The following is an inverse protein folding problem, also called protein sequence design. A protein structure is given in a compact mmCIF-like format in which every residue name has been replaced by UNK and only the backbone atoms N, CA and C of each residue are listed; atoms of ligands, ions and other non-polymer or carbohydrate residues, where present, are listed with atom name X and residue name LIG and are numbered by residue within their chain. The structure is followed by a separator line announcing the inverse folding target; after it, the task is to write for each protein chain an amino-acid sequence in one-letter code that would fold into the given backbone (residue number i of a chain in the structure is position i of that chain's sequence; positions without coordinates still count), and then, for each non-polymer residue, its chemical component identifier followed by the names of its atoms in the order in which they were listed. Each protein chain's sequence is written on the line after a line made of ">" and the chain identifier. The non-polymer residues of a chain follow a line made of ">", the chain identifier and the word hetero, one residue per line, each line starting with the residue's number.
data_IF_710715176326
#
_entry.id   IF_710715176326
#
_cell.length_a   1.000
_cell.length_b   1.000
_cell.length_c   1.000
_cell.angle_alpha   90.00
_cell.angle_beta   90.00
_cell.angle_gamma   90.00
#
_symmetry.space_group_name_H-M   'P 1'
#
loop_
_entity.id
_entity.type
_entity.pdbx_description
1 polymer ?
#
# COMPACT_ATOMS: atom_id res chain seq x y z
N UNK A 1 -2.59 -1.04 -5.83
CA UNK A 1 -2.11 -0.60 -4.27
C UNK A 1 -3.06 0.31 -4.22
N UNK A 2 -3.57 0.88 -2.86
CA UNK A 2 -4.05 2.19 -2.71
C UNK A 2 -4.61 2.10 -1.01
N UNK A 3 -3.87 3.33 -0.58
CA UNK A 3 -3.76 3.59 0.90
C UNK A 3 -3.19 4.94 1.11
N UNK A 4 -2.51 4.91 2.71
CA UNK A 4 -1.91 5.72 2.80
C UNK A 4 0.04 5.45 2.73
N UNK A 5 0.77 5.44 2.26
CA UNK A 5 2.14 5.14 1.92
C UNK A 5 3.14 6.21 3.14
N UNK A 6 3.95 5.35 3.35
CA UNK A 6 5.26 5.85 4.39
C UNK A 6 6.50 5.87 3.68
N UNK A 7 7.02 6.81 3.35
CA UNK A 7 8.35 7.46 3.32
C UNK A 7 9.43 7.10 4.10
N UNK A 8 9.97 5.70 3.59
CA UNK A 8 11.53 5.33 4.04
C UNK A 8 12.28 5.99 4.39
N UNK A 9 12.45 7.16 3.90
CA UNK A 9 13.26 8.33 3.94
C UNK A 9 13.46 9.17 5.13
N UNK A 10 12.04 9.33 5.47
CA UNK A 10 11.98 9.78 7.07
C UNK A 10 12.71 8.34 7.78
N UNK A 11 13.08 9.05 9.02
CA UNK A 11 13.58 8.56 10.03
C UNK A 11 12.76 7.74 11.01
N UNK A 12 11.44 8.31 11.43
CA UNK A 12 10.26 7.32 12.03
C UNK A 12 9.84 6.42 10.99
N UNK A 13 10.03 6.58 9.89
CA UNK A 13 9.37 5.53 8.76
C UNK A 13 10.12 4.24 8.36
N UNK A 14 11.71 4.21 9.05
CA UNK A 14 12.57 3.84 8.43
C UNK A 14 12.52 2.17 9.33
N UNK A 15 12.12 1.79 10.40
CA UNK A 15 12.10 0.40 10.71
C UNK A 15 11.06 0.13 10.07
N UNK A 16 10.70 -1.44 9.55
CA UNK A 16 10.13 -2.15 9.61
C UNK A 16 9.07 -2.64 10.75
N UNK A 17 9.47 -2.63 11.80
CA UNK A 17 8.37 -2.48 13.00
C UNK A 17 7.48 -1.52 13.25
N UNK A 18 7.37 -0.29 13.45
CA UNK A 18 7.15 1.16 13.23
C UNK A 18 6.23 0.65 12.07
N UNK A 19 6.30 0.37 10.63
CA UNK A 19 5.64 0.13 10.12
C UNK A 19 4.45 -0.44 10.10
N UNK A 20 4.96 -1.75 10.83
CA UNK A 20 3.63 -2.64 11.46
C UNK A 20 2.82 -2.50 12.58
N UNK A 21 3.61 -1.55 12.96
CA UNK A 21 2.72 -0.54 14.45
C UNK A 21 1.65 -0.01 13.51
N UNK A 22 2.00 1.24 12.53
CA UNK A 22 1.20 1.82 11.78
C UNK A 22 0.06 1.24 11.10
N UNK A 23 0.40 0.01 10.49
CA UNK A 23 -0.78 -0.63 9.82
C UNK A 23 -1.59 -1.56 10.90
N UNK A 24 -1.00 -2.32 12.19
CA UNK A 24 -1.96 -2.03 13.27
C UNK A 24 -2.90 -1.31 14.29
N UNK A 25 -2.71 -0.28 13.77
CA UNK A 25 -3.50 1.15 14.45
C UNK A 25 -4.55 1.31 13.23
N UNK A 26 -4.06 1.21 12.39
CA UNK A 26 -5.33 1.81 11.12
C UNK A 26 -5.95 0.64 10.98
N UNK A 27 -7.28 0.37 11.95
CA UNK A 27 -8.58 -0.49 12.20
C UNK A 27 -9.34 -0.13 10.81
N UNK A 28 -9.05 -1.14 9.94
CA UNK A 28 -9.88 -1.38 8.76
C UNK A 28 -11.03 -1.42 8.33
N UNK A 29 -11.63 -2.42 9.64
CA UNK A 29 -12.93 -3.02 9.64
C UNK A 29 -13.76 -1.29 10.03
N UNK A 30 -13.23 -1.33 10.84
CA UNK A 30 -13.95 0.19 11.07
C UNK A 30 -14.20 1.14 10.40
N UNK A 31 -13.52 1.63 10.09
CA UNK A 31 -13.12 2.77 8.28
C UNK A 31 -13.83 2.14 7.20
N UNK A 32 -13.52 0.86 7.46
CA UNK A 32 -14.63 0.74 5.73
C UNK A 32 -15.93 0.25 5.77
N UNK A 33 -16.38 0.22 7.44
CA UNK A 33 -17.72 -0.05 7.92
C UNK A 33 -18.60 1.75 8.10
N UNK A 34 -17.22 2.07 8.24
CA UNK A 34 -18.02 4.28 8.07
C UNK A 34 -18.22 4.64 7.04
N UNK A 35 -17.17 4.12 6.16
CA UNK A 35 -17.22 4.64 5.14
C UNK A 35 -17.71 3.82 3.84
N UNK A 36 -18.33 2.66 4.02
CA UNK A 36 -18.62 1.82 2.89
C UNK A 36 -19.87 1.44 3.24
N UNK A 37 -19.77 1.13 4.45
CA UNK A 37 -21.03 0.03 5.14
C UNK A 37 -20.38 -1.26 5.38
N UNK A 38 -19.43 -1.59 5.43
CA UNK A 38 -18.96 -2.85 5.53
C UNK A 38 -18.39 -3.41 4.32
N UNK A 39 -19.00 -2.53 2.66
CA UNK A 39 -18.97 -3.88 2.12
C UNK A 39 -17.94 -3.96 0.57
N UNK A 40 -16.58 -3.24 1.06
CA UNK A 40 -15.56 -3.53 0.31
C UNK A 40 -14.24 -4.14 1.03
N UNK A 41 -13.58 -4.81 0.13
CA UNK A 41 -12.84 -5.94 0.52
C UNK A 41 -11.51 -5.47 0.73
N UNK A 42 -10.76 -5.76 1.90
CA UNK A 42 -9.36 -5.14 2.00
C UNK A 42 -8.07 -5.46 0.47
N UNK A 43 -7.12 -4.28 0.22
CA UNK A 43 -6.55 -4.77 -0.58
C UNK A 43 -5.13 -5.90 0.38
N UNK A 44 -4.97 -6.60 -0.15
CA UNK A 44 -3.60 -7.51 0.56
C UNK A 44 -2.58 -7.62 0.50
N UNK A 45 -1.98 -7.26 -1.19
CA UNK A 45 -0.67 -7.08 -1.68
C UNK A 45 -0.99 -6.08 -2.93
N UNK A 46 0.14 -5.97 -3.67
CA UNK A 46 0.71 -4.93 -4.49
C UNK A 46 0.11 -5.92 -5.82
N UNK A 47 -0.50 -6.86 -5.95
CA UNK A 47 -0.76 -7.64 -6.55
C UNK A 47 -1.96 -8.64 -6.45
N UNK A 48 -2.28 -8.23 -5.46
CA UNK A 48 -3.43 -9.21 -4.88
C UNK A 48 -5.05 -8.73 -6.20
N UNK A 49 -6.22 -9.47 -5.86
CA UNK A 49 -6.71 -9.90 -6.88
C UNK A 49 -6.35 -10.06 -8.32
N UNK A 50 -5.92 -10.69 -8.44
CA UNK A 50 -5.12 -11.37 -9.94
C UNK A 50 -4.27 -12.49 -9.84
N UNK A 51 -3.98 -13.64 -10.38
CA UNK A 51 -3.09 -14.44 -10.92
C UNK A 51 -1.53 -14.16 -10.71
N UNK A 52 -1.56 -12.52 -10.37
CA UNK A 52 0.14 -12.24 -10.32
C UNK A 52 0.35 -11.86 -8.54
N UNK A 53 -0.67 -11.99 -8.18
CA UNK A 53 -0.39 -11.70 -6.43
C UNK A 53 0.05 -13.45 -5.74
N UNK A 54 0.77 -13.28 -4.61
CA UNK A 54 1.24 -13.93 -3.77
C UNK A 54 0.37 -14.76 -3.40
N UNK A 55 0.41 -16.54 -3.36
CA UNK A 55 -0.09 -17.08 -2.76
C UNK A 55 -0.35 -17.13 -1.43
N UNK A 56 -1.30 -17.16 0.20
CA UNK A 56 -1.04 -17.17 1.42
C UNK A 56 -0.06 -18.04 1.59
N UNK A 57 0.18 -18.23 3.31
CA UNK A 57 1.23 -19.11 3.52
C UNK A 57 2.81 -19.04 3.32
N UNK A 58 3.43 -19.63 3.56
CA UNK A 58 4.84 -19.95 3.25
C UNK A 58 5.15 -20.11 2.06
N UNK A 59 6.54 -18.87 1.36
CA UNK A 59 6.70 -19.11 0.29
C UNK A 59 7.14 -20.72 -0.19
N UNK A 60 7.27 -21.50 -1.61
CA UNK A 60 7.23 -22.56 -2.12
C UNK A 60 7.44 -22.63 -3.31
N UNK A 61 8.69 -23.85 -3.69
CA UNK A 61 8.83 -24.11 -5.12
C UNK A 61 9.98 -22.81 -5.83
N UNK A 62 9.72 -22.60 -7.27
CA UNK A 62 10.01 -20.95 -7.93
C UNK A 62 10.04 -20.17 -6.85
N UNK A 63 9.36 -19.66 -6.13
CA UNK A 63 9.26 -18.66 -5.50
C UNK A 63 9.55 -18.49 -4.65
N UNK A 64 10.25 -19.85 -4.04
CA UNK A 64 11.03 -19.37 -2.54
C UNK A 64 12.47 -19.94 -3.13
N UNK A 65 12.73 -20.17 -4.43
CA UNK A 65 14.04 -20.37 -4.84
C UNK A 65 14.61 -19.19 -5.19
N UNK A 66 14.03 -18.09 -5.82
CA UNK A 66 13.99 -16.97 -6.14
C UNK A 66 14.61 -15.94 -5.05
N UNK A 67 13.67 -16.44 -4.02
CA UNK A 67 13.96 -15.37 -2.97
C UNK A 67 14.97 -16.00 -1.69
N UNK A 68 15.47 -17.07 -2.16
CA UNK A 68 16.57 -17.79 -1.00
C UNK A 68 17.98 -17.42 -0.79
N UNK A 69 18.45 -16.33 -2.32
CA UNK A 69 19.64 -15.48 -2.06
C UNK A 69 19.63 -14.27 -1.31
N UNK A 70 18.56 -14.19 -0.63
CA UNK A 70 18.23 -12.41 0.00
C UNK A 70 17.28 -13.20 1.37
N UNK A 71 17.15 -14.22 1.79
CA UNK A 71 16.87 -15.19 3.01
C UNK A 71 17.19 -14.00 4.27
N UNK A 72 18.51 -13.50 4.54
CA UNK A 72 19.20 -12.55 5.23
C UNK A 72 18.63 -10.97 5.60
N UNK A 73 18.19 -10.76 4.13
CA UNK A 73 17.85 -9.25 4.28
C UNK A 73 16.32 -8.91 3.96
N UNK A 74 15.95 -10.24 3.84
CA UNK A 74 14.49 -10.44 3.80
C UNK A 74 13.47 -10.01 4.69
N UNK A 75 12.24 -9.27 5.20
CA UNK A 75 11.90 -8.76 6.29
C UNK A 75 10.66 -9.86 6.43
N UNK A 76 10.16 -9.93 7.96
CA UNK A 76 9.58 -10.78 8.22
C UNK A 76 8.31 -11.02 7.62
N UNK A 77 7.61 -12.22 7.13
CA UNK A 77 6.89 -12.39 6.44
C UNK A 77 7.08 -12.44 4.62
N UNK A 78 8.16 -12.21 4.71
CA UNK A 78 8.18 -12.28 3.05
C UNK A 78 8.67 -13.73 2.50
N UNK A 79 8.83 -15.02 3.35
CA UNK A 79 9.13 -16.20 3.27
C UNK A 79 7.77 -16.88 3.74
N UNK A 80 7.79 -16.81 5.09
CA UNK A 80 6.25 -17.03 5.83
C UNK A 80 4.93 -16.76 5.14
N UNK A 81 4.62 -15.95 4.67
CA UNK A 81 3.58 -15.15 4.41
C UNK A 81 3.12 -13.97 5.29
N UNK A 82 2.59 -13.08 4.21
CA UNK A 82 2.25 -11.78 5.61
C UNK A 82 0.90 -11.85 5.30
N UNK A 83 0.30 -11.64 6.67
CA UNK A 83 -1.36 -11.03 6.57
C UNK A 83 -1.20 -10.29 7.32
N UNK A 84 -2.26 -9.39 6.69
CA UNK A 84 -2.70 -7.88 7.51
C UNK A 84 -3.49 -8.22 8.55
N UNK A 85 -3.20 -7.08 9.49
CA UNK A 85 -4.01 -7.49 11.03
C UNK A 85 -5.90 -7.08 10.96
N UNK A 86 -6.49 -8.03 11.40
CA UNK A 86 -7.68 -7.74 11.54
C UNK A 86 -8.31 -7.57 13.05
N UNK A 87 -9.14 -5.93 12.48
CA UNK A 87 -9.75 -5.98 14.58
C UNK A 87 -10.93 -6.62 14.82
N UNK A 88 -11.62 -6.38 15.29
CA UNK A 88 -13.00 -6.86 16.09
C UNK A 88 -14.05 -5.45 15.46
N UNK A 89 -14.07 -4.58 14.49
CA UNK A 89 -14.62 -3.31 13.91
C UNK A 89 -15.19 -2.57 14.83
N UNK A 90 -14.76 -2.82 16.25
CA UNK A 90 -15.37 -1.21 17.33
C UNK A 90 -13.80 -0.32 16.72
N UNK A 91 -13.99 0.75 17.07
CA UNK A 91 -13.14 2.16 17.32
C UNK A 91 -11.95 1.85 17.81
N UNK A 92 -12.09 1.06 19.41
CA UNK A 92 -10.97 1.30 19.93
C UNK A 92 -9.82 0.11 19.16
N UNK A 93 -10.07 -0.51 18.68
CA UNK A 93 -9.23 -1.80 18.24
C UNK A 93 -8.29 -2.12 19.46
N UNK A 94 -8.67 -2.57 20.62
CA UNK A 94 -7.90 -2.90 21.67
C UNK A 94 -7.20 -3.49 21.27
N UNK A 95 -6.95 -4.70 21.16
CA UNK A 95 -6.00 -5.71 20.31
C UNK A 95 -4.81 -5.39 19.43
N UNK A 96 -5.25 -4.70 18.60
CA UNK A 96 -3.96 -3.66 17.27
C UNK A 96 -3.00 -2.92 18.13
N UNK A 97 -4.10 -2.45 18.77
CA UNK A 97 -3.22 -0.94 19.60
C UNK A 97 -2.07 -1.35 20.14
N UNK A 98 -2.33 -2.51 21.31
CA UNK A 98 -1.99 -3.19 22.45
C UNK A 98 -0.43 -3.54 21.57
N UNK A 99 -0.64 -4.36 20.48
CA UNK A 99 0.48 -5.04 19.44
C UNK A 99 0.98 -3.67 18.98
N UNK A 100 0.52 -2.69 18.62
CA UNK A 100 1.13 -1.64 18.15
C UNK A 100 2.05 -0.97 19.00
N UNK A 101 1.57 -0.57 20.16
CA UNK A 101 2.27 -0.09 21.13
C UNK A 101 3.54 -1.49 22.17
N UNK A 102 3.53 -2.54 21.53
CA UNK A 102 4.57 -3.35 22.04
C UNK A 102 6.15 -3.69 20.76
N UNK A 103 5.31 -3.22 19.28
CA UNK A 103 6.42 -2.99 18.66
C UNK A 103 7.14 -2.08 18.40
N UNK A 104 6.38 -0.74 18.73
CA UNK A 104 7.11 0.52 19.03
C UNK A 104 7.83 0.57 20.11
N UNK A 105 8.03 -0.08 21.39
CA UNK A 105 8.56 -0.25 22.39
C UNK A 105 9.88 -1.12 21.64
N UNK A 106 9.39 -2.39 20.85
CA UNK A 106 10.67 -2.72 20.46
C UNK A 106 11.58 -2.12 19.89
N UNK A 107 11.67 -1.10 19.16
CA UNK A 107 12.08 -0.11 17.99
C UNK A 107 12.60 0.91 19.08
N UNK A 108 12.17 1.02 20.28
CA UNK A 108 12.85 2.24 20.89
C UNK A 108 11.81 3.05 21.44
N UNK A 109 11.02 3.11 21.19
CA UNK A 109 10.00 4.01 21.49
C UNK A 109 9.28 4.21 23.01
N UNK A 110 9.16 4.74 23.68
CA UNK A 110 8.32 4.56 25.20
C UNK A 110 7.33 6.02 25.31
N UNK A 111 5.97 5.76 25.66
CA UNK A 111 4.83 6.36 26.19
C UNK A 111 5.97 7.32 27.59
N UNK A 112 5.95 8.74 27.42
CA UNK A 112 6.71 9.44 28.75
C UNK A 112 5.44 10.63 28.57
N UNK A 113 4.55 11.21 29.59
CA UNK A 113 3.67 12.02 30.00
C UNK A 113 2.44 11.92 28.72
N UNK A 114 2.12 11.07 28.30
CA UNK A 114 1.24 10.75 27.19
C UNK A 114 1.71 11.19 25.52
N UNK A 115 2.91 11.31 25.75
CA UNK A 115 3.55 10.96 24.11
C UNK A 115 4.58 10.25 24.37
N UNK A 116 4.48 9.93 23.21
CA UNK A 116 5.18 8.90 22.68
C UNK A 116 7.12 9.40 21.80
N UNK A 117 7.87 9.15 22.67
CA UNK A 117 9.52 9.46 22.55
C UNK A 117 10.18 8.52 22.45
N UNK A 118 11.28 8.83 21.57
CA UNK A 118 12.33 7.97 22.00
C UNK A 118 13.11 7.90 22.77
N UNK A 119 14.74 7.40 22.80
CA UNK A 119 15.68 7.01 23.84
C UNK A 119 15.78 8.51 23.95
N UNK A 120 16.07 9.99 23.60
CA UNK A 120 16.56 10.83 23.63
C UNK A 120 15.51 11.77 24.04
N UNK A 121 14.15 11.62 23.78
CA UNK A 121 13.35 12.56 24.48
C UNK A 121 12.54 12.75 23.25
N UNK A 122 12.91 12.71 22.10
CA UNK A 122 12.67 13.31 20.76
C UNK A 122 10.86 12.72 20.80
N UNK A 123 9.95 14.06 20.83
CA UNK A 123 8.68 12.92 20.53
C UNK A 123 8.47 12.64 18.83
N UNK A 124 7.69 11.34 19.00
CA UNK A 124 7.55 10.83 17.54
C UNK A 124 5.93 11.57 16.95
N UNK A 125 6.78 12.50 16.00
CA UNK A 125 5.63 13.12 14.91
C UNK A 125 5.65 13.32 13.42
N UNK A 126 4.96 13.17 12.86
CA UNK A 126 4.54 13.47 11.46
C UNK A 126 3.44 13.93 10.73
N UNK A 127 4.39 14.52 9.60
CA UNK A 127 3.39 14.96 8.51
C UNK A 127 2.31 14.07 7.30
N UNK A 128 0.85 14.10 8.02
CA UNK A 128 0.14 13.61 6.25
C UNK A 128 0.13 14.91 5.49
N UNK A 129 0.65 14.14 4.59
CA UNK A 129 0.25 15.58 3.23
C UNK A 129 -0.89 14.95 2.21
N UNK A 130 -2.07 15.68 2.52
CA UNK A 130 -3.86 15.67 1.69
C UNK A 130 -3.78 16.57 0.58
N UNK A 131 -4.40 16.26 -0.34
CA UNK A 131 -4.39 16.57 -1.41
C UNK A 131 -6.07 17.85 -0.95
N UNK A 132 -6.11 18.98 -1.38
CA UNK A 132 -8.16 19.46 -1.44
C UNK A 132 -8.59 19.34 -1.91
N UNK A 133 -10.00 18.90 -1.36
CA UNK A 133 -11.11 18.30 -1.95
C UNK A 133 -11.17 16.71 -2.55
N UNK A 134 -10.27 16.15 -1.70
CA UNK A 134 -10.53 14.67 -1.44
C UNK A 134 -11.02 14.28 0.03
N UNK A 135 -12.32 14.66 0.34
CA UNK A 135 -13.41 14.22 1.57
C UNK A 135 -12.79 12.88 1.93
N UNK A 136 -12.91 12.11 1.11
CA UNK A 136 -12.41 10.71 1.54
C UNK A 136 -11.49 10.68 2.31
N UNK A 137 -10.40 10.64 1.64
CA UNK A 137 -8.67 10.58 2.65
C UNK A 137 -8.86 11.54 3.81
N UNK A 138 -9.56 12.36 3.92
CA UNK A 138 -9.19 13.75 4.89
C UNK A 138 -10.12 12.40 6.22
N UNK A 139 -11.37 12.36 5.99
CA UNK A 139 -11.78 11.46 7.27
C UNK A 139 -11.24 10.15 7.01
N UNK A 140 -10.88 9.46 6.52
CA UNK A 140 -10.31 8.05 6.68
C UNK A 140 -9.09 8.55 8.01
N UNK A 141 -8.73 9.79 7.04
CA UNK A 141 -6.98 9.97 8.10
C UNK A 141 -7.36 10.45 9.70
N UNK A 142 -8.43 11.21 9.86
CA UNK A 142 -9.45 11.62 10.71
C UNK A 142 -9.19 10.77 11.96
N UNK A 143 -9.91 9.76 11.32
CA UNK A 143 -10.28 8.35 12.32
C UNK A 143 -9.09 7.55 12.77
N UNK A 144 -7.86 7.54 11.61
CA UNK A 144 -6.59 7.07 11.98
C UNK A 144 -6.00 7.74 12.65
N UNK A 145 -5.79 8.99 12.61
CA UNK A 145 -5.52 9.98 14.00
C UNK A 145 -5.17 9.60 14.96
N UNK A 146 -7.14 9.60 15.69
CA UNK A 146 -7.35 9.28 16.76
C UNK A 146 -6.45 8.00 17.42
N UNK A 147 -6.57 7.02 16.57
CA UNK A 147 -6.20 5.68 16.97
C UNK A 147 -4.86 5.87 17.28
N UNK A 148 -3.77 6.92 16.60
CA UNK A 148 -2.33 7.26 16.87
C UNK A 148 -2.30 7.75 18.17
N UNK A 149 -3.18 8.45 18.07
CA UNK A 149 -3.31 9.47 19.62
C UNK A 149 -3.20 8.91 20.87
N UNK A 150 -3.90 7.40 20.40
CA UNK A 150 -3.89 6.68 21.68
C UNK A 150 -2.50 5.93 21.92
N UNK A 151 -1.83 6.12 21.27
CA UNK A 151 -0.24 5.48 20.56
C UNK A 151 0.87 6.68 21.47
N UNK A 152 0.29 7.66 21.81
CA UNK A 152 1.30 9.41 22.05
C UNK A 152 1.64 9.55 20.82
N UNK A 153 1.10 9.08 19.72
CA UNK A 153 1.56 9.92 18.30
C UNK A 153 1.17 11.00 18.17
N UNK A 154 1.58 12.41 17.58
CA UNK A 154 1.11 13.31 17.19
C UNK A 154 1.20 13.36 15.56
N UNK A 155 -0.26 13.57 15.26
CA UNK A 155 -0.33 13.77 13.95
C UNK A 155 -0.67 14.94 12.94
N UNK A 156 0.24 15.81 12.12
CA UNK A 156 0.14 17.22 11.99
C UNK A 156 -0.78 16.37 9.95
N UNK A 157 -2.17 16.63 9.93
CA UNK A 157 -2.59 17.16 8.91
C UNK A 157 -2.24 18.07 8.06
N UNK A 158 -1.51 18.14 6.70
CA UNK A 158 -1.52 19.74 5.80
C UNK A 158 -1.99 19.24 4.10
N UNK A 159 -2.95 20.33 4.66
CA UNK A 159 -3.83 19.81 3.45
C UNK A 159 -3.46 21.06 2.11
N UNK A 160 -3.30 20.80 1.08
CA UNK A 160 -2.34 21.96 0.04
C UNK A 160 -3.71 21.86 -1.57
N UNK A 161 -3.53 22.74 -2.00
CA UNK A 161 -3.55 22.29 -3.35
C UNK A 161 -3.31 21.87 -4.28
N UNK A 162 -3.73 21.12 -5.44
CA UNK A 162 -3.24 20.21 -6.41
C UNK A 162 -1.92 20.38 -7.28
N UNK A 163 -1.43 21.91 -6.99
CA UNK A 163 0.06 21.90 -7.80
C UNK A 163 1.01 22.09 -6.56
N UNK A 164 0.73 22.50 -5.33
CA UNK A 164 1.42 22.25 -4.11
C UNK A 164 1.80 20.37 -3.82
N UNK A 165 0.56 19.97 -3.98
CA UNK A 165 0.59 18.37 -3.41
C UNK A 165 1.41 17.89 -4.78
N UNK A 166 1.15 18.30 -6.09
CA UNK A 166 2.07 17.42 -7.29
C UNK A 166 3.70 17.75 -7.05
N UNK A 167 3.66 19.16 -6.87
CA UNK A 167 5.33 19.86 -6.51
C UNK A 167 5.92 18.60 -5.51
N UNK A 168 5.17 18.91 -4.02
CA UNK A 168 6.09 18.12 -2.82
C UNK A 168 6.36 16.58 -3.29
N UNK A 169 5.09 15.97 -3.73
CA UNK A 169 4.79 14.59 -3.86
C UNK A 169 6.60 14.17 -4.86
N UNK A 170 7.02 14.81 -6.21
CA UNK A 170 7.29 14.91 -7.10
C UNK A 170 8.81 14.71 -6.64
N UNK A 171 8.85 16.06 -5.57
CA UNK A 171 10.09 16.43 -4.52
C UNK A 171 10.38 15.23 -3.46
N UNK A 172 9.29 14.36 -3.43
CA UNK A 172 9.25 13.00 -1.88
C UNK A 172 9.33 13.96 -0.88
N UNK A 173 8.60 15.27 -0.75
CA UNK A 173 8.83 16.01 0.32
C UNK A 173 7.38 15.96 1.21
N UNK A 174 7.02 14.64 1.48
CA UNK A 174 6.20 14.30 2.59
C UNK A 174 6.58 13.12 3.54
N UNK A 175 5.80 12.69 4.43
CA UNK A 175 6.18 12.11 5.71
C UNK A 175 5.20 10.89 5.39
N UNK A 176 3.97 11.11 5.14
CA UNK A 176 2.80 9.95 4.85
C UNK A 176 2.23 10.96 3.70
N UNK A 177 1.17 10.42 2.77
CA UNK A 177 0.63 11.30 1.68
C UNK A 177 -0.38 9.44 1.11
N UNK A 178 -1.41 9.82 0.49
CA UNK A 178 -2.36 9.45 -0.14
C UNK A 178 -1.78 8.84 -1.38
N UNK A 179 -1.94 6.83 -2.00
CA UNK A 179 -1.15 6.11 -2.57
C UNK A 179 -1.87 5.90 -3.17
N UNK A 180 -1.79 5.71 -4.97
CA UNK A 180 -2.42 5.02 -5.49
C UNK A 180 -1.92 4.60 -6.51
N UNK A 181 -1.82 3.07 -7.35
CA UNK A 181 -1.01 2.83 -8.19
C UNK A 181 -1.77 1.40 -8.56
N UNK A 182 -2.45 1.01 -9.75
CA UNK A 182 -2.83 0.27 -10.45
C UNK A 182 -1.57 -0.44 -11.24
N UNK A 183 -1.84 -2.13 -11.26
CA UNK A 183 -0.90 -2.74 -12.25
C UNK A 183 -1.35 -3.43 -13.11
N UNK A 184 -0.97 -3.40 -13.94
CA UNK A 184 -1.22 -4.38 -15.55
C UNK A 184 -1.31 -6.09 -15.09
N UNK A 185 -1.65 -6.71 -15.69
CA UNK A 185 -1.21 -8.41 -15.81
C UNK A 185 0.29 -8.37 -16.66
N UNK A 186 0.82 -8.16 -17.07
CA UNK A 186 1.93 -7.55 -17.64
C UNK A 186 3.20 -6.47 -17.40
N UNK A 187 3.42 -6.92 -15.95
CA UNK A 187 4.53 -5.75 -15.14
C UNK A 187 5.88 -6.28 -16.16
N UNK A 188 6.58 -4.67 -16.67
CA UNK A 188 7.83 -5.20 -16.89
C UNK A 188 8.53 -4.21 -16.56
N UNK A 189 9.17 -3.29 -17.33
CA UNK A 189 10.96 -2.19 -16.85
C UNK A 189 9.90 -1.37 -15.87
N UNK A 190 8.98 -1.10 -16.11
CA UNK A 190 8.43 -0.14 -15.19
C UNK A 190 8.50 -0.08 -13.53
N UNK A 191 8.42 -1.87 -13.28
CA UNK A 191 8.41 -1.45 -12.06
C UNK A 191 10.23 -1.07 -11.30
N UNK A 192 10.77 -0.75 -12.29
CA UNK A 192 12.31 -0.01 -11.43
C UNK A 192 12.29 1.22 -11.16
N UNK A 193 11.04 1.64 -12.19
CA UNK A 193 10.57 3.17 -11.88
C UNK A 193 9.32 3.53 -10.48
N UNK A 194 9.05 2.14 -9.95
CA UNK A 194 7.83 1.84 -8.90
C UNK A 194 8.67 1.40 -7.47
N UNK A 195 9.35 0.85 -7.71
CA UNK A 195 10.08 0.07 -6.69
C UNK A 195 12.03 -0.23 -6.41
N UNK A 196 12.39 0.31 -8.06
CA UNK A 196 13.87 0.25 -8.18
C UNK A 196 14.74 0.79 -7.07
N UNK A 197 16.07 0.66 -6.74
CA UNK A 197 16.52 0.87 -5.64
C UNK A 197 17.34 2.15 -6.02
N UNK A 198 17.75 2.18 -7.46
CA UNK A 198 17.91 3.63 -8.28
C UNK A 198 17.08 4.68 -7.69
N UNK A 199 15.74 4.29 -8.34
CA UNK A 199 14.68 5.07 -8.28
C UNK A 199 14.30 5.81 -6.50
N UNK A 200 14.96 5.40 -5.89
CA UNK A 200 14.47 5.68 -4.22
C UNK A 200 14.70 7.21 -4.09
N UNK A 201 16.41 7.27 -4.80
CA UNK A 201 16.46 8.89 -4.70
C UNK A 201 16.35 9.67 -5.61
N UNK A 202 15.62 9.14 -6.93
CA UNK A 202 15.80 10.12 -7.51
C UNK A 202 14.06 11.47 -7.80
N UNK A 203 14.47 12.46 -7.70
CA UNK A 203 13.66 13.68 -7.37
C UNK A 203 12.48 13.17 -8.72
N UNK A 204 11.39 12.85 -8.66
CA UNK A 204 10.35 12.69 -9.87
C UNK A 204 10.30 11.50 -9.97
N UNK A 205 10.94 10.33 -9.37
CA UNK A 205 10.75 9.13 -9.32
C UNK A 205 9.21 8.79 -8.99
N UNK A 206 8.69 7.43 -9.14
CA UNK A 206 7.57 6.93 -8.86
C UNK A 206 8.08 6.10 -7.22
N UNK A 207 9.20 5.79 -7.08
CA UNK A 207 9.34 5.22 -5.97
C UNK A 207 9.12 5.82 -4.56
N UNK A 208 7.82 6.07 -3.88
CA UNK A 208 7.40 6.65 -3.38
C UNK A 208 7.66 6.86 -1.79
N UNK A 209 7.59 5.08 -1.88
CA UNK A 209 8.04 4.89 -0.67
C UNK A 209 9.60 4.57 -0.03
N UNK A 210 10.42 4.66 -0.95
CA UNK A 210 12.01 5.04 -0.78
C UNK A 210 12.11 3.34 -1.07
N UNK A 211 11.62 2.59 -1.27
CA UNK A 211 12.09 1.31 -1.13
C UNK A 211 13.74 0.91 -1.81
N UNK A 212 14.59 0.38 -1.27
CA UNK A 212 16.06 0.19 -1.40
C UNK A 212 16.05 -1.19 -0.95
N UNK A 213 15.95 -2.06 -1.90
CA UNK A 213 16.01 -3.70 -1.62
C UNK A 213 16.70 -4.61 -2.84
N UNK A 214 17.92 -5.19 -2.55
CA UNK A 214 18.47 -6.09 -3.50
C UNK A 214 17.84 -7.03 -3.56
N UNK A 215 16.80 -7.55 -2.84
CA UNK A 215 15.59 -8.67 -3.36
C UNK A 215 14.39 -7.93 -4.50
N UNK A 216 14.47 -7.10 -4.39
CA UNK A 216 13.36 -6.17 -5.19
C UNK A 216 13.63 -6.22 -6.76
N UNK A 217 15.00 -5.46 -6.67
CA UNK A 217 15.69 -5.74 -7.72
C UNK A 217 15.85 -6.86 -8.63
N UNK A 218 16.42 -7.77 -7.63
CA UNK A 218 17.12 -9.22 -8.68
C UNK A 218 15.09 -9.88 -8.06
N UNK A 219 14.01 -9.94 -8.40
CA UNK A 219 13.15 -10.10 -8.22
C UNK A 219 12.49 -9.16 -9.91
N UNK A 220 12.15 -7.60 -9.84
CA UNK A 220 12.11 -7.36 -11.33
C UNK A 220 12.75 -7.70 -12.18
N UNK A 221 14.39 -7.80 -12.16
CA UNK A 221 15.45 -8.20 -13.07
C UNK A 221 14.30 -9.69 -13.26
N UNK A 222 14.38 -10.84 -12.55
CA UNK A 222 13.81 -12.04 -12.67
C UNK A 222 12.37 -11.96 -13.87
N UNK A 223 11.86 -11.09 -13.10
CA UNK A 223 10.20 -10.70 -13.81
C UNK A 223 10.68 -10.53 -15.68
N UNK A 224 11.31 -9.83 -16.28
CA UNK A 224 11.85 -8.75 -16.80
C UNK A 224 12.21 -9.90 -17.91
N UNK A 225 13.48 -11.14 -17.63
CA UNK A 225 13.86 -11.87 -18.12
C UNK A 225 13.54 -13.59 -17.79
N UNK A 226 12.22 -13.33 -18.00
CA UNK A 226 11.33 -14.81 -17.71
C UNK A 226 11.07 -15.28 -19.06
N UNK A 227 11.90 -16.71 -19.42
CA UNK A 227 11.42 -17.08 -20.68
C UNK A 227 9.59 -17.82 -20.64
N UNK A 228 9.40 -18.21 -19.80
CA UNK A 228 8.04 -19.19 -19.36
C UNK A 228 7.09 -18.00 -18.52
N UNK A 229 6.05 -18.68 -18.44
CA UNK A 229 4.45 -18.13 -18.11
C UNK A 229 4.79 -18.59 -16.51
N UNK A 230 5.15 -19.60 -15.98
CA UNK A 230 5.72 -19.71 -15.02
C UNK A 230 6.77 -19.21 -14.02
N UNK A 231 8.01 -18.68 -14.87
CA UNK A 231 8.66 -17.83 -14.18
C UNK A 231 8.64 -16.92 -14.01
N UNK A 232 7.63 -16.15 -15.01
CA UNK A 232 7.25 -14.82 -14.72
C UNK A 232 6.44 -14.65 -13.73
N UNK A 233 5.56 -15.35 -13.64
CA UNK A 233 4.37 -15.96 -12.46
C UNK A 233 5.20 -15.97 -11.11
N UNK A 234 6.29 -17.00 -11.13
CA UNK A 234 7.16 -16.95 -10.06
C UNK A 234 7.58 -15.60 -9.51
N UNK A 235 8.32 -15.00 -10.55
CA UNK A 235 9.56 -13.96 -10.08
C UNK A 235 8.42 -12.37 -9.81
N UNK A 236 7.06 -12.33 -10.35
CA UNK A 236 5.98 -11.34 -10.11
C UNK A 236 5.60 -12.14 -8.49
N UNK A 237 5.19 -13.06 -8.17
CA UNK A 237 4.97 -13.28 -6.65
C UNK A 237 5.98 -13.36 -5.87
N UNK A 238 7.27 -13.38 -5.92
CA UNK A 238 8.47 -13.33 -4.86
C UNK A 238 8.71 -11.62 -4.74
N UNK A 239 8.05 -10.98 -6.19
CA UNK A 239 8.27 -9.78 -5.98
C UNK A 239 7.18 -8.54 -4.93
N UNK A 240 6.24 -9.71 -5.23
CA UNK A 240 4.71 -9.23 -4.49
C UNK A 240 4.90 -9.46 -2.82
N UNK A 241 5.73 -10.44 -2.68
CA UNK A 241 5.81 -11.26 -1.04
C UNK A 241 7.43 -10.18 -0.27
N UNK A 242 7.56 -9.39 -1.51
CA UNK A 242 8.76 -8.39 -0.96
C UNK A 242 8.70 -7.15 -0.38
N UNK A 243 7.87 -6.59 -1.38
CA UNK A 243 7.00 -5.39 -1.58
C UNK A 243 6.18 -5.30 0.13
N UNK A 244 5.22 -6.60 -0.23
CA UNK A 244 3.99 -6.78 0.80
C UNK A 244 4.92 -6.80 2.42
N UNK A 245 5.67 -7.52 2.65
CA UNK A 245 6.13 -7.84 3.84
C UNK A 245 7.39 -6.30 4.13
N UNK A 246 7.65 -5.74 3.39
CA UNK A 246 8.31 -4.28 3.21
C UNK A 246 6.83 -3.02 4.14
N UNK A 247 5.92 -3.20 4.38
CA UNK A 247 4.76 -2.88 4.82
C UNK A 247 4.59 -1.15 4.84
N UNK A 248 5.10 -0.60 3.16
CA UNK A 248 5.75 0.44 2.84
C UNK A 248 4.04 1.56 2.91
N UNK A 249 2.63 0.55 2.94
CA UNK A 249 1.76 1.18 2.34
C UNK A 249 0.62 1.04 3.56
N UNK A 250 0.17 1.63 4.26
CA UNK A 250 -1.28 1.24 4.97
C UNK A 250 -2.41 0.90 3.75
N UNK A 251 -2.90 -0.53 3.46
CA UNK A 251 -3.92 -0.73 2.69
C UNK A 251 -5.23 -0.44 2.60
N UNK A 252 -5.81 0.37 1.62
CA UNK A 252 -7.27 0.54 1.71
C UNK A 252 -8.19 -0.35 1.46
N UNK A 253 -9.53 -0.53 1.10
CA UNK A 253 -10.36 -0.95 0.08
C UNK A 253 -10.36 -1.31 -1.34
N UNK A 254 -10.52 -2.17 -1.42
CA UNK A 254 -10.72 -2.39 -3.68
C UNK A 254 -12.03 -1.92 -3.25
N UNK A 255 -12.59 -0.96 -4.36
CA UNK A 255 -13.40 -0.69 -5.43
C UNK A 255 -13.84 -1.88 -6.31
N UNK A 256 -15.00 -2.45 -6.29
CA UNK A 256 -15.18 -3.45 -7.42
C UNK A 256 -15.99 -2.84 -8.11
N UNK A 257 -16.29 -2.18 -8.09
CA UNK A 257 -17.94 -1.58 -8.60
C UNK A 257 -17.41 -0.38 -9.44
N UNK A 258 -17.98 -0.71 -10.62
CA UNK A 258 -17.58 1.01 -11.37
C UNK A 258 -19.28 1.67 -11.80
N UNK A 259 -19.57 2.61 -11.81
CA UNK A 259 -20.79 3.32 -11.60
C UNK A 259 -20.96 4.05 -13.00
N UNK A 260 -21.61 3.78 -14.36
CA UNK A 260 -21.36 4.20 -15.45
C UNK A 260 -22.99 4.62 -16.21
N UNK A 261 -23.20 6.26 -16.35
CA UNK A 261 -24.10 6.15 -17.25
C UNK A 261 -24.11 6.84 -18.47
N UNK A 262 -25.10 6.02 -18.95
CA UNK A 262 -24.72 5.98 -20.51
C UNK A 262 -26.56 6.54 -21.02
N UNK A 263 -26.21 6.73 -22.43
CA UNK A 263 -27.64 6.83 -23.51
C UNK A 263 -28.24 5.31 -23.66
N UNK A 264 -29.12 5.57 -23.20
CA UNK A 264 -30.32 3.82 -23.77
C UNK A 264 -29.23 3.07 -25.50
N UNK A 265 -29.26 4.35 -25.99
CA UNK A 265 -29.43 3.61 -27.76
C UNK A 265 -27.53 3.32 -27.41
N UNK A 266 -26.75 3.26 -26.43
CA UNK A 266 -25.26 2.73 -26.20
C UNK A 266 -25.24 1.42 -25.40
N UNK A 267 -25.71 0.45 -26.19
CA UNK A 267 -24.69 -0.64 -26.17
C UNK A 267 -23.44 -1.75 -25.65
N UNK A 268 -23.21 -2.02 -25.18
CA UNK A 268 -22.06 -2.76 -24.56
C UNK A 268 -22.35 -4.56 -24.25
N UNK A 269 -20.66 -4.66 -24.81
CA UNK A 269 -20.64 -6.59 -24.32
C UNK A 269 -21.28 -7.24 -23.05
N UNK A 270 -22.15 -8.03 -23.09
CA UNK A 270 -22.75 -9.02 -22.13
C UNK A 270 -21.57 -9.39 -21.25
N UNK A 271 -20.47 -9.81 -21.88
CA UNK A 271 -19.18 -10.23 -20.66
C UNK A 271 -18.53 -9.15 -20.54
N UNK A 272 -18.21 -8.83 -19.58
CA UNK A 272 -17.34 -7.91 -19.24
C UNK A 272 -15.92 -7.95 -18.99
N UNK A 273 -15.05 -7.12 -18.90
CA UNK A 273 -13.51 -7.22 -18.93
C UNK A 273 -13.05 -7.72 -17.76
N UNK A 274 -12.05 -8.21 -17.13
CA UNK A 274 -11.72 -8.46 -16.11
C UNK A 274 -11.49 -7.47 -15.04
N UNK A 275 -11.20 -6.45 -15.71
CA UNK A 275 -10.68 -4.94 -15.10
C UNK A 275 -11.80 -3.90 -14.76
N UNK A 276 -12.64 -4.49 -15.17
CA UNK A 276 -14.44 -3.59 -15.09
C UNK A 276 -14.17 -2.43 -16.90
N UNK A 277 -14.26 -1.17 -16.22
CA UNK A 277 -14.16 -0.13 -17.66
C UNK A 277 -12.72 0.45 -17.86
N UNK A 278 -12.07 -0.48 -17.89
CA UNK A 278 -10.71 0.10 -18.37
C UNK A 278 -10.60 0.59 -19.76
N UNK A 279 -9.96 1.19 -20.38
CA UNK A 279 -9.41 1.82 -21.41
C UNK A 279 -9.55 0.24 -22.46
N UNK A 280 -10.18 0.74 -23.63
CA UNK A 280 -10.28 -0.57 -24.31
C UNK A 280 -12.02 -1.43 -24.28
N UNK A 281 -12.49 -0.93 -23.30
CA UNK A 281 -13.94 -1.37 -23.04
C UNK A 281 -14.75 -0.38 -22.84
N UNK A 282 -14.69 1.30 -22.56
CA UNK A 282 -15.73 2.14 -22.49
C UNK A 282 -14.40 2.63 -22.99
N UNK A 283 -14.85 3.69 -24.40
CA UNK A 283 -15.99 3.45 -25.70
C UNK A 283 -15.78 2.27 -26.26
N UNK A 284 -14.69 2.26 -26.70
CA UNK A 284 -14.11 0.98 -27.62
C UNK A 284 -15.02 0.18 -28.27
N UNK A 285 -15.68 -1.11 -27.59
CA UNK A 285 -16.99 -2.02 -27.98
C UNK A 285 -17.76 -1.49 -27.78
N UNK A 286 -17.96 -0.59 -27.18
CA UNK A 286 -19.89 0.03 -27.43
C UNK A 286 -19.79 0.09 -28.43
N UNK A 287 -21.51 0.00 -28.79
CA UNK A 287 -21.94 0.63 -30.32
C UNK A 287 -23.13 1.10 -29.96
N UNK A 288 -23.52 2.22 -30.96
CA UNK A 288 -25.00 3.00 -31.07
C UNK A 288 -26.06 1.83 -32.35
N UNK A 289 -27.44 2.34 -31.24
CA UNK A 289 -28.19 1.44 -32.02
C UNK A 289 -29.83 2.18 -31.60
N UNK A 290 -30.05 2.86 -32.85
CA UNK A 290 -31.28 3.51 -32.89
C UNK A 290 -32.34 2.52 -33.11
N UNK A 291 -33.30 2.99 -31.75
CA UNK A 291 -34.99 2.38 -31.48
C UNK A 291 -35.39 2.69 -33.05
#
# INVERSE_FOLDING_TARGET
>A
MTGFVMNTRRSVFADWRIREAMILAFNFEFINDAMTGGRQSRITSYFSNSVLGFEPGPASGPVRELLAPFEDDLLPGALEGYDLPVSDGRERNRKNIAAAGALLEAAGWQVKDGQLQDNNGTPFTFEVLLQQGKKEHHAIMEIYARALERLGIDVTISTVDNAQYTARTKAQDFDMTYFRRGLSLSPGNEQYLYWGQDAADQAGSRNWMGVKSPAVDAMIKALISAESREGFLAATRALDRVLTAGRYVIPFYQWNISRIAHNKALNYPEKLPIYGDWLGFLPDVWWYEEE
#
